data_IF_090203650147
#
_entry.id   IF_090203650147
#
_cell.length_a   1.000
_cell.length_b   1.000
_cell.length_c   1.000
_cell.angle_alpha   90.00
_cell.angle_beta   90.00
_cell.angle_gamma   90.00
#
_symmetry.space_group_name_H-M   'P 1'
#
loop_
_entity.id
_entity.type
_entity.pdbx_description
1 polymer ?
#
# COMPACT_ATOMS: atom_id res chain seq x y z
N UNK A 1 18.95 -2.87 26.36
CA UNK A 1 19.83 -3.26 25.10
C UNK A 1 18.33 -4.84 24.90
N UNK A 2 18.19 -3.96 22.94
CA UNK A 2 17.51 -4.54 22.27
C UNK A 2 18.44 -4.96 21.30
N UNK A 3 18.82 -6.66 21.56
CA UNK A 3 19.96 -7.58 20.45
C UNK A 3 19.46 -6.96 19.07
N UNK A 4 20.30 -5.84 18.03
CA UNK A 4 20.07 -6.28 16.66
C UNK A 4 20.33 -7.47 16.11
N UNK A 5 19.41 -8.77 15.81
CA UNK A 5 19.15 -9.31 15.55
C UNK A 5 20.30 -9.30 14.36
N UNK A 6 21.18 -10.10 14.27
CA UNK A 6 22.17 -9.81 12.91
C UNK A 6 21.24 -9.84 11.54
N UNK A 7 21.24 -9.21 11.22
CA UNK A 7 20.36 -9.16 9.34
C UNK A 7 21.18 -9.01 8.46
N UNK A 8 21.31 -10.72 8.13
CA UNK A 8 21.58 -10.41 7.09
C UNK A 8 21.06 -9.55 6.23
N UNK A 9 21.41 -8.76 4.88
CA UNK A 9 21.27 -7.29 3.89
C UNK A 9 19.67 -7.84 3.82
N UNK A 10 19.03 -7.02 3.06
CA UNK A 10 17.77 -7.23 2.00
C UNK A 10 17.95 -7.89 1.07
N UNK A 11 16.45 -9.00 1.00
CA UNK A 11 17.17 -10.23 -0.08
C UNK A 11 17.17 -9.29 -1.92
N UNK A 12 18.05 -9.78 -1.99
CA UNK A 12 18.44 -9.36 -3.46
C UNK A 12 17.55 -9.50 -4.64
N UNK A 13 16.91 -10.41 -4.29
CA UNK A 13 15.16 -10.99 -5.27
C UNK A 13 14.59 -10.02 -4.53
N UNK A 14 14.12 -9.83 -3.36
CA UNK A 14 13.07 -8.86 -3.22
C UNK A 14 13.14 -7.78 -4.15
N UNK A 15 14.49 -7.20 -3.95
CA UNK A 15 15.14 -5.65 -4.28
C UNK A 15 14.71 -5.65 -5.81
N UNK A 16 14.70 -6.15 -6.90
CA UNK A 16 14.60 -6.41 -7.80
C UNK A 16 13.29 -6.83 -8.44
N UNK A 17 12.49 -7.80 -7.65
CA UNK A 17 10.73 -7.95 -7.71
C UNK A 17 10.61 -6.09 -7.64
N UNK A 18 10.82 -5.40 -6.02
CA UNK A 18 10.25 -4.41 -6.08
C UNK A 18 10.53 -3.30 -7.55
N UNK A 19 11.48 -3.31 -7.65
CA UNK A 19 11.83 -2.25 -8.64
C UNK A 19 11.08 -2.88 -10.33
N UNK A 20 11.09 -3.81 -10.50
CA UNK A 20 9.64 -4.65 -11.51
C UNK A 20 8.74 -3.81 -11.14
N UNK A 21 7.78 -4.18 -10.04
CA UNK A 21 6.45 -3.93 -9.45
C UNK A 21 6.46 -2.09 -9.54
N UNK A 22 7.52 -1.05 -9.14
CA UNK A 22 7.35 0.07 -9.34
C UNK A 22 7.28 0.49 -10.95
N UNK A 23 8.08 0.03 -11.53
CA UNK A 23 7.54 0.51 -13.24
C UNK A 23 6.64 -0.05 -13.65
N UNK A 24 5.92 -1.05 -13.44
CA UNK A 24 4.21 -1.63 -13.90
C UNK A 24 3.67 -0.86 -13.01
N UNK A 25 3.45 -0.28 -12.09
CA UNK A 25 2.69 0.70 -11.24
C UNK A 25 2.79 1.84 -11.88
N UNK A 26 3.69 2.54 -12.24
CA UNK A 26 3.94 3.75 -13.00
C UNK A 26 3.04 3.52 -14.44
N UNK A 27 3.67 2.65 -15.18
CA UNK A 27 3.16 1.98 -16.78
C UNK A 27 1.43 2.07 -16.52
N UNK A 28 1.07 1.33 -15.62
CA UNK A 28 -0.29 1.53 -15.12
C UNK A 28 -1.39 2.83 -15.05
N UNK A 29 -0.46 3.30 -14.14
CA UNK A 29 -0.69 5.16 -13.58
C UNK A 29 -1.26 5.45 -14.90
N UNK A 30 -0.34 5.75 -15.85
CA UNK A 30 0.26 6.09 -17.40
C UNK A 30 -0.64 6.23 -18.39
N UNK A 31 -1.27 5.24 -18.62
CA UNK A 31 -2.48 4.52 -19.59
C UNK A 31 -3.13 4.89 -19.49
N UNK A 32 -3.58 5.13 -20.86
CA UNK A 32 -4.96 5.56 -21.43
C UNK A 32 -6.48 5.33 -20.69
N UNK A 33 -6.33 4.33 -19.79
CA UNK A 33 -7.34 3.52 -19.57
C UNK A 33 -7.89 4.64 -18.32
N UNK A 34 -9.70 4.44 -18.19
CA UNK A 34 -10.36 5.39 -17.52
C UNK A 34 -9.99 4.62 -15.75
N UNK A 35 -9.56 5.68 -14.78
CA UNK A 35 -9.55 5.32 -13.76
C UNK A 35 -10.56 4.79 -13.01
N UNK A 36 -10.35 3.96 -11.85
CA UNK A 36 -11.71 2.50 -11.57
C UNK A 36 -12.03 4.11 -10.57
N UNK A 37 -13.36 3.89 -10.34
CA UNK A 37 -14.50 4.17 -9.92
C UNK A 37 -14.03 4.27 -8.12
N UNK A 38 -14.51 5.43 -7.45
CA UNK A 38 -14.12 5.33 -6.14
C UNK A 38 -14.98 4.01 -4.88
N UNK A 39 -15.83 3.39 -5.78
CA UNK A 39 -16.91 2.68 -5.12
C UNK A 39 -16.04 1.26 -5.53
N UNK A 40 -15.20 0.91 -6.79
CA UNK A 40 -14.45 -0.34 -7.40
C UNK A 40 -13.54 0.09 -6.65
N UNK A 41 -12.63 1.21 -6.24
CA UNK A 41 -11.10 1.27 -5.82
C UNK A 41 -11.95 0.67 -3.83
N UNK A 42 -12.61 0.85 -3.45
CA UNK A 42 -13.49 1.02 -1.80
C UNK A 42 -13.40 -0.32 -2.32
N UNK A 43 -13.93 -1.24 -2.85
CA UNK A 43 -14.29 -2.62 -2.98
C UNK A 43 -12.88 -3.31 -2.96
N UNK A 44 -11.78 -2.82 -4.14
CA UNK A 44 -10.71 -3.86 -4.14
C UNK A 44 -9.75 -3.38 -3.27
N UNK A 45 -9.63 -2.94 -2.27
CA UNK A 45 -8.84 -2.30 -0.98
C UNK A 45 -9.85 -2.56 -0.05
N UNK A 46 -11.08 -3.34 0.29
CA UNK A 46 -11.64 -3.35 1.31
C UNK A 46 -12.18 -2.98 2.06
N UNK A 47 -11.90 -1.19 1.79
CA UNK A 47 -11.96 -0.40 3.42
C UNK A 47 -13.56 -0.01 3.15
N UNK A 48 -14.80 -0.62 2.30
CA UNK A 48 -15.73 0.05 2.93
C UNK A 48 -16.34 -1.04 4.42
N UNK A 49 -15.37 -2.03 4.86
CA UNK A 49 -15.78 -2.61 6.17
C UNK A 49 -15.13 -2.05 7.15
N UNK A 50 -13.54 -1.50 6.48
CA UNK A 50 -13.06 -0.85 7.76
C UNK A 50 -13.46 0.89 8.30
N UNK A 51 -14.25 1.19 7.37
CA UNK A 51 -15.01 3.06 7.87
C UNK A 51 -15.99 2.81 8.20
N UNK A 52 -17.12 1.47 7.89
CA UNK A 52 -18.06 1.14 9.22
C UNK A 52 -17.90 1.30 10.93
N UNK A 53 -16.22 1.37 11.03
CA UNK A 53 -15.70 1.13 12.52
C UNK A 53 -15.76 3.22 12.86
N UNK A 54 -16.69 3.47 13.69
CA UNK A 54 -16.93 5.04 13.93
C UNK A 54 -16.12 5.56 15.21
N UNK A 55 -14.93 4.16 15.56
CA UNK A 55 -14.30 4.31 16.55
C UNK A 55 -12.79 4.95 16.51
N UNK A 56 -12.46 5.54 15.52
CA UNK A 56 -10.80 5.69 15.27
C UNK A 56 -10.84 7.10 14.36
N UNK A 57 -12.24 8.40 14.81
CA UNK A 57 -12.17 9.92 14.39
C UNK A 57 -12.19 10.77 15.70
N UNK A 58 -11.93 10.28 16.78
CA UNK A 58 -12.17 11.59 18.08
C UNK A 58 -10.43 11.18 18.73
N UNK A 59 -9.70 11.78 18.69
CA UNK A 59 -8.54 11.64 19.56
C UNK A 59 -6.68 12.16 18.72
N UNK A 60 -6.79 13.23 17.88
CA UNK A 60 -5.43 13.91 17.96
C UNK A 60 -5.50 15.19 17.18
N UNK A 61 -6.51 16.14 17.65
CA UNK A 61 -5.65 17.72 17.92
C UNK A 61 -5.72 18.27 19.44
N UNK A 62 -4.34 18.58 20.19
CA UNK A 62 -3.98 19.73 20.25
C UNK A 62 -3.10 20.36 19.71
#
# INVERSE_FOLDING_TARGET
MVARRGSSGPDPVALVEIDLYGELMIAASSADEERLSPDRIDEVLQVAEDRSNPAEGEGARP
#
